data_IF_554863243116
#
_entry.id   IF_554863243116
#
_cell.length_a   1.000
_cell.length_b   1.000
_cell.length_c   1.000
_cell.angle_alpha   90.00
_cell.angle_beta   90.00
_cell.angle_gamma   90.00
#
_symmetry.space_group_name_H-M   'P 1'
#
loop_
_entity.id
_entity.type
_entity.pdbx_description
1 polymer ?
#
# COMPACT_ATOMS: atom_id res chain seq x y z
N UNK A 1 -6.05 12.92 4.18
CA UNK A 1 -6.47 12.84 3.26
C UNK A 1 -6.08 11.86 2.40
N UNK A 2 -6.70 10.80 1.72
CA UNK A 2 -6.14 9.87 1.01
C UNK A 2 -5.88 10.62 -0.16
N UNK A 3 -4.70 10.14 -0.57
CA UNK A 3 -4.08 10.79 -1.96
C UNK A 3 -4.70 9.73 -2.65
N UNK A 4 -5.18 10.83 -3.76
CA UNK A 4 -5.92 9.98 -5.25
C UNK A 4 -4.48 9.66 -5.91
N UNK A 5 -3.84 8.47 -6.00
CA UNK A 5 -3.35 7.96 -6.77
C UNK A 5 -3.69 7.41 -8.40
N UNK A 6 -3.58 8.85 -8.82
CA UNK A 6 -3.99 8.51 -10.58
C UNK A 6 -2.99 7.73 -11.37
N UNK A 7 -3.33 6.71 -11.58
CA UNK A 7 -2.60 5.56 -12.15
C UNK A 7 -2.35 6.10 -13.84
N UNK A 8 -1.17 7.10 -13.74
CA UNK A 8 -0.53 7.47 -15.38
C UNK A 8 -0.59 6.03 -16.60
N UNK A 9 -1.22 5.62 -17.51
CA UNK A 9 -1.17 4.57 -18.06
C UNK A 9 -0.60 4.99 -19.44
N UNK A 10 0.81 5.00 -19.48
CA UNK A 10 0.71 4.73 -21.06
C UNK A 10 0.39 4.16 -21.88
N UNK A 11 -0.13 4.38 -23.20
CA UNK A 11 -0.63 3.91 -24.06
C UNK A 11 0.35 2.66 -24.50
N UNK A 12 1.81 3.21 -24.70
CA UNK A 12 2.96 2.58 -25.16
C UNK A 12 3.35 1.06 -24.68
N UNK A 13 3.06 0.78 -23.26
CA UNK A 13 3.24 -0.16 -22.23
C UNK A 13 1.93 -1.43 -22.50
N UNK A 14 0.90 -0.97 -23.15
CA UNK A 14 0.25 -1.86 -23.33
C UNK A 14 0.17 -2.86 -25.00
N UNK A 15 0.11 -3.79 -25.13
CA UNK A 15 -0.09 -4.53 -26.02
C UNK A 15 -1.64 -4.81 -26.21
N UNK A 16 -1.82 -4.55 -27.50
CA UNK A 16 -3.72 -4.67 -28.11
C UNK A 16 -3.08 -5.75 -29.09
N UNK A 17 -4.07 -6.70 -28.69
CA UNK A 17 -4.36 -7.95 -30.00
C UNK A 17 -5.74 -7.71 -30.30
N UNK A 18 -6.33 -7.72 -31.45
CA UNK A 18 -7.73 -8.30 -31.74
C UNK A 18 -7.93 -9.49 -32.70
N UNK A 19 -9.27 -10.01 -32.04
CA UNK A 19 -8.92 -11.46 -32.20
C UNK A 19 -10.81 -11.45 -32.31
N UNK A 20 -11.22 -12.79 -33.08
CA UNK A 20 -12.25 -13.43 -32.84
C UNK A 20 -12.80 -13.91 -31.63
N UNK A 21 -14.23 -13.14 -31.54
CA UNK A 21 -14.88 -13.99 -30.41
C UNK A 21 -14.93 -15.21 -30.08
N UNK A 22 -15.21 -15.57 -28.99
CA UNK A 22 -15.04 -17.34 -28.96
C UNK A 22 -16.05 -17.55 -28.05
N UNK A 23 -17.55 -17.90 -28.59
CA UNK A 23 -18.47 -18.65 -28.03
C UNK A 23 -19.19 -19.21 -29.12
N UNK A 24 -20.98 -19.77 -28.69
CA UNK A 24 -22.01 -20.09 -29.71
C UNK A 24 -22.40 -19.06 -30.36
N UNK A 25 -22.24 -18.97 -31.69
CA UNK A 25 -22.75 -18.11 -32.49
C UNK A 25 -22.74 -18.60 -34.12
N UNK A 26 -23.34 -17.67 -34.87
CA UNK A 26 -23.38 -18.24 -36.19
C UNK A 26 -22.01 -17.47 -36.88
N UNK A 27 -21.74 -17.60 -38.40
CA UNK A 27 -20.98 -17.06 -39.49
C UNK A 27 -20.27 -16.14 -38.74
N UNK A 28 -21.03 -14.90 -38.24
CA UNK A 28 -20.47 -13.56 -37.76
C UNK A 28 -19.48 -13.46 -36.54
N UNK A 29 -19.76 -14.26 -36.05
CA UNK A 29 -18.73 -14.76 -34.68
C UNK A 29 -17.55 -15.90 -34.47
N UNK A 30 -17.51 -16.52 -35.84
CA UNK A 30 -16.34 -16.63 -36.10
C UNK A 30 -15.35 -15.77 -37.17
N UNK A 31 -16.05 -14.97 -37.82
CA UNK A 31 -15.43 -14.31 -39.19
C UNK A 31 -14.75 -13.41 -38.88
N UNK A 32 -15.68 -12.28 -37.96
CA UNK A 32 -15.40 -11.21 -37.26
C UNK A 32 -14.40 -10.60 -36.28
N UNK A 33 -13.21 -9.94 -36.10
CA UNK A 33 -12.52 -10.10 -35.53
C UNK A 33 -13.05 -8.78 -34.48
N UNK A 34 -14.13 -8.72 -33.08
CA UNK A 34 -14.40 -7.99 -31.98
C UNK A 34 -14.01 -8.13 -31.15
N UNK A 35 -13.28 -9.24 -30.62
CA UNK A 35 -12.70 -9.49 -29.24
C UNK A 35 -11.32 -8.67 -29.36
N UNK A 36 -11.42 -8.07 -27.92
CA UNK A 36 -10.48 -7.34 -27.76
C UNK A 36 -9.32 -7.70 -26.35
N UNK A 37 -8.19 -7.72 -26.93
CA UNK A 37 -7.15 -8.27 -25.73
C UNK A 37 -6.19 -7.43 -25.22
N UNK A 38 -6.08 -6.81 -24.20
CA UNK A 38 -5.10 -5.66 -23.66
C UNK A 38 -4.08 -6.82 -22.70
N UNK A 39 -2.72 -6.16 -23.12
CA UNK A 39 -1.96 -6.98 -22.04
C UNK A 39 -0.99 -5.60 -21.74
N UNK A 40 -0.58 -5.45 -20.44
CA UNK A 40 -0.24 -3.90 -19.35
C UNK A 40 1.61 -5.30 -19.43
N UNK A 41 2.58 -4.45 -20.38
CA UNK A 41 3.82 -5.72 -20.66
C UNK A 41 4.49 -5.40 -19.42
N UNK A 42 4.72 -4.25 -18.67
CA UNK A 42 5.45 -3.93 -17.33
C UNK A 42 4.80 -4.92 -15.95
N UNK A 43 3.06 -5.00 -15.73
CA UNK A 43 2.75 -5.39 -14.81
C UNK A 43 2.11 -6.97 -15.09
N UNK A 44 2.11 -7.37 -16.48
CA UNK A 44 1.65 -8.90 -16.98
C UNK A 44 0.49 -8.74 -16.60
N UNK A 45 -0.81 -7.63 -16.33
CA UNK A 45 -2.33 -7.41 -15.94
C UNK A 45 -3.23 -7.59 -17.55
N UNK A 46 -3.54 -8.56 -17.38
CA UNK A 46 -4.45 -8.72 -18.73
C UNK A 46 -5.97 -8.91 -18.59
N UNK A 47 -6.41 -8.14 -20.07
CA UNK A 47 -7.64 -7.98 -20.05
C UNK A 47 -8.43 -8.48 -21.50
N UNK A 48 -9.23 -9.08 -21.23
CA UNK A 48 -9.90 -9.56 -23.02
C UNK A 48 -11.36 -9.47 -22.51
N UNK A 49 -11.95 -8.49 -23.44
CA UNK A 49 -13.31 -7.71 -23.80
C UNK A 49 -14.17 -8.58 -25.26
N UNK A 50 -15.03 -9.26 -25.04
CA UNK A 50 -15.82 -9.38 -26.36
C UNK A 50 -17.70 -9.54 -25.77
N UNK A 51 -17.84 -8.88 -25.21
CA UNK A 51 -19.15 -8.72 -24.59
C UNK A 51 -19.99 -8.33 -25.73
N UNK A 52 -19.53 -7.27 -26.71
CA UNK A 52 -20.61 -6.75 -27.58
C UNK A 52 -20.40 -7.03 -29.21
N UNK A 53 -20.55 -6.61 -29.98
CA UNK A 53 -20.72 -7.02 -31.42
C UNK A 53 -19.95 -5.44 -32.52
N UNK A 54 -19.71 -4.86 -31.29
CA UNK A 54 -19.10 -3.67 -31.55
C UNK A 54 -17.09 -3.40 -31.20
N UNK A 55 -16.38 -4.02 -31.93
CA UNK A 55 -15.06 -4.21 -31.67
C UNK A 55 -14.64 -2.17 -30.60
N UNK A 56 -15.29 -1.35 -31.21
CA UNK A 56 -14.47 -0.03 -30.51
C UNK A 56 -14.97 0.06 -29.38
N UNK A 57 -16.50 -0.57 -28.69
CA UNK A 57 -17.22 -0.78 -27.38
C UNK A 57 -16.29 -1.47 -26.66
N UNK A 58 -16.04 -2.49 -26.96
CA UNK A 58 -14.87 -3.77 -26.07
C UNK A 58 -14.28 -3.04 -26.16
N UNK A 59 -13.34 -2.45 -27.03
CA UNK A 59 -12.23 -1.84 -27.00
C UNK A 59 -12.02 -0.30 -25.69
N UNK A 60 -13.03 0.26 -25.70
CA UNK A 60 -13.22 1.40 -24.90
C UNK A 60 -13.59 0.68 -23.48
N UNK A 61 -14.39 -0.46 -23.71
CA UNK A 61 -14.54 -1.53 -22.13
C UNK A 61 -13.07 -2.15 -21.47
N UNK A 62 -12.17 -2.84 -22.28
CA UNK A 62 -10.85 -3.42 -22.16
C UNK A 62 -10.42 -2.15 -21.72
N UNK A 63 -10.02 -1.09 -21.96
CA UNK A 63 -9.24 -0.09 -21.62
C UNK A 63 -9.52 0.57 -19.98
N UNK A 64 -11.25 0.56 -20.12
CA UNK A 64 -11.97 1.42 -18.53
C UNK A 64 -11.49 -0.14 -17.44
N UNK A 65 -10.97 -1.60 -17.66
CA UNK A 65 -11.30 -2.42 -16.97
C UNK A 65 -9.70 -2.33 -16.77
N UNK A 66 -8.90 -2.56 -17.44
CA UNK A 66 -7.40 -2.56 -17.46
C UNK A 66 -6.77 -1.03 -16.35
N UNK A 67 -7.70 0.28 -16.47
CA UNK A 67 -7.27 1.19 -15.69
C UNK A 67 -7.80 0.72 -14.19
N UNK A 68 -8.64 0.55 -14.61
CA UNK A 68 -9.18 -0.38 -12.97
C UNK A 68 -8.78 -1.37 -12.18
N UNK A 69 -8.28 -2.37 -12.61
CA UNK A 69 -7.02 -3.22 -12.21
C UNK A 69 -5.61 -3.09 -11.73
N UNK A 70 -5.22 -2.27 -12.68
CA UNK A 70 -3.60 -1.45 -12.05
C UNK A 70 -4.02 -0.65 -11.03
N UNK A 71 -5.14 0.21 -10.84
CA UNK A 71 -5.66 1.21 -9.99
C UNK A 71 -5.60 0.56 -8.34
N UNK A 72 -6.12 -1.27 -8.84
CA UNK A 72 -6.93 -1.99 -7.62
C UNK A 72 -5.04 -2.51 -7.10
N UNK A 73 -4.19 -2.92 -8.26
CA UNK A 73 -3.27 -3.59 -8.03
C UNK A 73 -2.19 -2.56 -6.47
N UNK A 74 -2.30 -1.33 -7.57
CA UNK A 74 -1.37 -0.36 -7.59
C UNK A 74 -1.69 0.34 -5.50
N UNK A 75 -3.01 0.46 -5.38
CA UNK A 75 -3.73 0.63 -4.36
C UNK A 75 -3.43 -0.29 -3.22
N UNK A 76 -3.65 -2.04 -3.16
CA UNK A 76 -3.45 -2.96 -2.69
C UNK A 76 -1.89 -3.23 -2.83
N UNK A 77 -0.78 -2.56 -3.01
CA UNK A 77 0.65 -2.66 -2.73
C UNK A 77 0.69 -1.52 -2.25
N UNK A 78 0.41 -0.27 -2.30
CA UNK A 78 0.47 0.82 -0.81
C UNK A 78 -0.07 0.55 -0.03
N UNK A 79 -1.34 -0.54 0.35
CA UNK A 79 -1.86 -0.76 1.31
C UNK A 79 -0.78 -2.10 2.41
N UNK A 80 -0.45 -2.66 1.72
CA UNK A 80 0.63 -3.91 1.86
C UNK A 80 1.81 -2.77 2.66
N UNK A 81 2.14 -2.28 2.13
CA UNK A 81 3.54 -1.56 2.11
C UNK A 81 3.57 -0.20 3.84
N UNK A 82 2.41 0.14 3.55
CA UNK A 82 1.50 1.06 4.65
C UNK A 82 1.24 -0.13 6.43
N UNK A 83 0.90 -1.00 5.78
CA UNK A 83 0.26 -2.58 6.65
C UNK A 83 1.81 -2.77 7.36
N UNK A 84 2.75 -3.14 6.36
CA UNK A 84 4.01 -3.71 7.06
C UNK A 84 4.72 -2.99 7.86
N UNK A 85 4.18 -1.31 7.34
CA UNK A 85 5.89 -0.07 7.87
C UNK A 85 4.65 0.15 9.50
N UNK A 86 3.48 -0.22 9.64
CA UNK A 86 2.54 -0.13 10.85
C UNK A 86 2.66 -1.31 11.80
N UNK A 87 2.69 -2.70 11.22
CA UNK A 87 3.34 -3.74 12.02
C UNK A 87 4.53 -3.75 12.19
N UNK A 88 5.75 -3.07 11.95
CA UNK A 88 6.88 -3.23 12.60
C UNK A 88 6.75 -1.84 13.64
N UNK A 89 5.89 -0.89 13.59
CA UNK A 89 5.65 0.43 14.50
C UNK A 89 5.24 0.05 15.81
N UNK A 90 4.00 -1.06 15.99
CA UNK A 90 3.31 -1.63 16.69
C UNK A 90 3.77 -2.47 17.50
N UNK A 91 4.98 -3.60 17.25
CA UNK A 91 5.66 -4.83 17.87
C UNK A 91 4.27 -5.59 17.94
N UNK A 92 5.03 -6.48 18.74
CA UNK A 92 3.82 -8.12 18.94
C UNK A 92 2.78 -7.66 20.09
N UNK A 93 3.06 -6.89 20.94
CA UNK A 93 2.03 -6.16 22.02
C UNK A 93 2.96 -6.91 23.07
N UNK A 94 3.38 -8.02 22.96
CA UNK A 94 4.01 -9.07 24.64
C UNK A 94 4.37 -8.41 25.56
N UNK A 95 3.86 -8.73 26.47
CA UNK A 95 4.62 -8.21 27.78
C UNK A 95 6.19 -8.47 28.17
N UNK A 96 6.81 -9.03 27.47
CA UNK A 96 8.14 -8.49 27.03
C UNK A 96 8.93 -7.13 26.41
N UNK A 97 8.20 -6.55 25.36
CA UNK A 97 8.04 -5.31 25.00
C UNK A 97 7.54 -4.30 25.62
N UNK A 98 7.43 -4.33 27.08
CA UNK A 98 6.87 -3.22 27.97
C UNK A 98 7.72 -2.05 27.66
N UNK A 99 7.36 -1.08 26.80
CA UNK A 99 8.72 0.15 26.56
C UNK A 99 8.30 1.21 28.21
N UNK A 100 7.51 1.63 28.84
CA UNK A 100 7.26 2.53 29.67
C UNK A 100 6.26 1.53 31.00
N UNK A 101 6.79 2.21 31.95
CA UNK A 101 6.05 1.87 33.51
C UNK A 101 6.05 3.25 34.62
N UNK A 102 4.91 3.27 34.76
CA UNK A 102 4.74 4.34 35.73
C UNK A 102 4.25 3.69 36.64
N UNK A 103 5.16 4.23 37.51
CA UNK A 103 5.31 3.97 39.24
C UNK A 103 4.77 4.90 40.25
N UNK A 104 3.00 4.97 40.40
CA UNK A 104 2.58 5.64 41.31
C UNK A 104 3.07 5.84 43.06
N UNK A 105 3.95 4.90 43.28
CA UNK A 105 4.50 5.17 44.80
C UNK A 105 5.52 5.85 44.57
N UNK A 106 5.77 5.85 43.48
CA UNK A 106 7.32 6.61 43.63
C UNK A 106 7.69 7.74 43.05
N UNK A 107 5.91 8.45 42.33
CA UNK A 107 5.85 9.32 41.28
C UNK A 107 6.64 9.52 40.59
N UNK A 108 7.41 8.25 39.73
CA UNK A 108 8.17 8.45 38.22
C UNK A 108 8.00 7.31 37.13
N UNK A 109 8.07 7.76 36.17
CA UNK A 109 7.63 7.09 34.77
C UNK A 109 9.16 7.04 34.57
N UNK A 110 9.33 5.71 33.76
CA UNK A 110 10.53 5.18 33.60
C UNK A 110 10.78 4.57 32.20
N UNK A 111 11.45 4.56 31.28
CA UNK A 111 10.89 4.01 29.80
C UNK A 111 12.46 3.06 29.57
N UNK A 112 12.14 1.87 29.36
CA UNK A 112 13.30 0.59 29.46
C UNK A 112 14.05 1.14 28.58
N UNK A 113 14.54 2.15 27.43
CA UNK A 113 14.63 1.98 26.12
C UNK A 113 15.98 2.89 26.69
N UNK A 114 15.63 4.25 27.51
CA UNK A 114 16.78 5.12 28.06
C UNK A 114 17.16 5.27 29.48
N UNK A 115 18.03 5.42 29.77
CA UNK A 115 18.55 5.65 31.43
C UNK A 115 17.90 6.92 32.20
N UNK A 116 17.24 7.14 32.80
CA UNK A 116 16.49 7.99 33.78
C UNK A 116 15.07 7.58 34.15
N UNK A 117 15.03 8.49 34.89
CA UNK A 117 13.58 8.71 35.89
C UNK A 117 12.70 9.96 35.30
N UNK A 118 11.91 9.99 35.09
CA UNK A 118 10.99 11.27 34.69
C UNK A 118 9.61 11.65 35.78
N UNK A 119 9.65 12.54 36.50
CA UNK A 119 8.58 13.11 37.54
C UNK A 119 7.03 12.53 36.67
N UNK A 120 6.34 11.82 37.64
CA UNK A 120 5.35 11.14 36.92
C UNK A 120 4.09 12.03 36.54
N UNK A 121 3.72 12.92 37.58
CA UNK A 121 3.02 14.30 37.29
C UNK A 121 3.29 14.72 35.53
N UNK A 122 4.38 15.72 35.53
CA UNK A 122 4.62 16.04 34.84
C UNK A 122 4.46 15.17 32.64
N UNK A 123 4.97 14.03 33.08
CA UNK A 123 4.05 12.86 31.99
C UNK A 123 3.18 12.60 32.09
N UNK A 124 2.51 13.02 32.63
CA UNK A 124 0.83 12.73 32.83
C UNK A 124 0.01 14.20 32.58
N UNK A 125 0.72 14.78 32.96
CA UNK A 125 0.34 16.53 32.34
C UNK A 125 1.07 16.94 30.62
N UNK A 126 1.70 16.00 30.04
CA UNK A 126 1.69 15.74 28.44
C UNK A 126 3.16 16.51 28.36
N UNK A 127 4.07 17.01 29.65
CA UNK A 127 5.20 16.96 29.70
C UNK A 127 6.31 16.36 29.17
N UNK A 128 6.25 15.50 28.08
CA UNK A 128 7.11 14.80 27.75
C UNK A 128 8.58 14.85 26.62
N UNK A 129 8.76 16.16 26.45
CA UNK A 129 9.92 17.01 26.01
C UNK A 129 11.09 16.19 26.10
N UNK A 130 11.34 16.77 27.53
CA UNK A 130 12.38 16.00 27.74
C UNK A 130 12.82 14.05 27.96
N UNK A 131 11.98 12.97 27.53
CA UNK A 131 11.50 11.89 27.60
C UNK A 131 11.71 11.67 25.87
N UNK A 132 11.14 12.74 25.09
CA UNK A 132 11.77 12.75 23.50
C UNK A 132 12.91 13.32 23.49
N UNK A 133 13.38 13.86 23.58
CA UNK A 133 14.76 14.42 23.23
C UNK A 133 15.99 13.30 23.41
N UNK A 134 15.50 13.16 24.85
CA UNK A 134 16.76 11.69 25.07
C UNK A 134 16.30 10.32 24.12
N UNK A 135 15.00 10.42 23.63
CA UNK A 135 14.66 9.00 22.58
C UNK A 135 15.61 9.45 20.99
N UNK A 136 15.42 10.91 20.87
CA UNK A 136 15.82 11.15 19.79
C UNK A 136 17.79 10.87 20.26
N UNK A 137 18.16 11.35 20.93
CA UNK A 137 20.12 11.07 20.91
C UNK A 137 19.97 9.73 21.21
N UNK A 138 19.18 8.81 21.75
CA UNK A 138 19.64 7.69 21.82
C UNK A 138 19.59 7.45 19.90
N UNK A 139 18.23 7.26 19.52
CA UNK A 139 18.46 7.01 18.34
C UNK A 139 19.39 7.68 16.99
N UNK A 140 19.39 8.94 17.17
CA UNK A 140 20.76 9.50 16.33
C UNK A 140 22.55 8.30 16.59
N UNK A 141 23.00 8.13 18.48
CA UNK A 141 23.29 7.16 18.50
C UNK A 141 23.62 6.41 17.93
N UNK A 142 22.65 5.55 17.58
CA UNK A 142 22.38 4.12 16.96
C UNK A 142 23.08 4.15 15.62
N UNK A 143 22.34 5.17 14.90
CA UNK A 143 21.98 5.23 13.83
C UNK A 143 23.90 5.74 13.50
N UNK A 144 24.40 6.14 14.10
CA UNK A 144 26.20 6.89 14.15
C UNK A 144 27.19 5.47 14.27
N UNK A 145 26.43 4.75 14.94
CA UNK A 145 27.27 3.56 15.07
C UNK A 145 27.24 2.75 14.14
N UNK A 146 25.94 2.71 13.48
CA UNK A 146 25.69 1.58 12.25
C UNK A 146 26.13 2.02 10.87
N UNK A 147 26.74 3.45 10.96
CA UNK A 147 27.28 3.41 9.87
C UNK A 147 29.57 3.35 9.91
#
# INVERSE_FOLDING_TARGET
>A
EPEEVEVDLDESDVKEMITTATGPGGQNVNKVSTAVHLIHEPTGVEVRMQDTKSQAQNRQKAWQLLRARLYERQRAESEAQRAETRAAMIGSGSRAEKIRTYRYKDAIAVDSRIKGNYPLQTVMQGGLQPLIDALIELDTAQRLAAL
#
